data_IF_580029720725
#
_entry.id   IF_580029720725
#
_cell.length_a   1.000
_cell.length_b   1.000
_cell.length_c   1.000
_cell.angle_alpha   90.00
_cell.angle_beta   90.00
_cell.angle_gamma   90.00
#
_symmetry.space_group_name_H-M   'P 1'
#
loop_
_entity.id
_entity.type
_entity.pdbx_description
1 polymer ?
#
# COMPACT_ATOMS: atom_id res chain seq x y z
N UNK A 1 -27.56 2.78 11.54
CA UNK A 1 -26.49 1.32 11.15
C UNK A 1 -25.83 1.75 9.99
N UNK A 2 -26.36 1.40 8.96
CA UNK A 2 -25.86 1.36 7.51
C UNK A 2 -25.71 3.33 7.21
N UNK A 3 -25.16 3.23 6.24
CA UNK A 3 -24.99 4.97 5.36
C UNK A 3 -26.20 4.97 4.53
N UNK A 4 -26.40 6.18 4.47
CA UNK A 4 -27.40 6.51 3.64
C UNK A 4 -26.98 7.75 2.43
N UNK A 5 -27.51 7.11 0.93
CA UNK A 5 -27.27 7.86 -0.25
C UNK A 5 -27.81 9.06 -0.32
N UNK A 6 -28.25 9.13 -1.34
CA UNK A 6 -28.54 11.36 -1.44
C UNK A 6 -30.39 10.84 -1.18
N UNK A 7 -30.97 9.96 -2.27
CA UNK A 7 -31.85 9.94 -2.16
C UNK A 7 -32.45 8.94 -0.50
N UNK A 8 -31.92 9.10 0.45
CA UNK A 8 -31.63 8.12 1.69
C UNK A 8 -32.43 6.88 1.79
N UNK A 9 -32.00 6.43 0.71
CA UNK A 9 -31.93 5.01 0.78
C UNK A 9 -30.88 4.18 1.64
N UNK A 10 -30.85 3.29 2.33
CA UNK A 10 -29.71 2.43 3.20
C UNK A 10 -28.44 2.18 2.25
N UNK A 11 -27.92 2.45 2.34
CA UNK A 11 -26.35 1.73 1.96
C UNK A 11 -25.53 0.91 2.55
N UNK A 12 -26.06 -0.50 2.23
CA UNK A 12 -25.75 -1.60 3.05
C UNK A 12 -24.47 -2.25 2.67
N UNK A 13 -22.85 -1.50 2.15
CA UNK A 13 -21.82 -1.46 1.89
C UNK A 13 -21.35 -1.19 3.06
N UNK A 14 -21.83 -0.24 3.66
CA UNK A 14 -20.90 0.46 4.88
C UNK A 14 -21.36 1.17 5.67
N UNK A 15 -20.82 1.17 7.30
CA UNK A 15 -21.92 1.53 8.47
C UNK A 15 -21.43 3.08 8.15
N UNK A 16 -22.85 3.66 8.92
CA UNK A 16 -22.79 4.99 9.12
C UNK A 16 -22.32 5.10 10.52
N UNK A 17 -20.83 5.95 10.93
CA UNK A 17 -20.05 6.21 11.67
C UNK A 17 -20.75 7.48 12.37
N UNK A 18 -21.43 8.45 11.90
CA UNK A 18 -22.60 8.78 13.17
C UNK A 18 -23.58 8.05 14.09
N UNK A 19 -23.72 6.82 13.44
CA UNK A 19 -24.96 6.15 13.85
C UNK A 19 -24.63 5.55 15.53
N UNK A 20 -25.40 5.76 16.43
CA UNK A 20 -25.14 5.05 17.60
C UNK A 20 -25.28 3.22 17.94
N UNK A 21 -26.37 2.88 16.72
CA UNK A 21 -26.27 1.34 16.34
C UNK A 21 -25.06 0.94 16.10
N UNK A 22 -24.32 1.63 15.27
CA UNK A 22 -23.18 1.40 14.56
C UNK A 22 -21.67 0.89 15.49
N UNK A 23 -21.86 1.99 16.27
CA UNK A 23 -20.95 2.18 18.12
C UNK A 23 -21.39 0.78 18.47
N UNK A 24 -22.39 0.37 19.16
CA UNK A 24 -22.77 -0.80 19.53
C UNK A 24 -23.13 -1.89 19.13
N UNK A 25 -23.22 -1.78 17.95
CA UNK A 25 -22.18 -3.68 17.25
C UNK A 25 -21.18 -3.72 17.69
N UNK A 26 -20.11 -2.66 17.55
CA UNK A 26 -18.93 -2.99 17.83
C UNK A 26 -18.76 -2.85 19.03
N UNK A 27 -18.88 -2.10 20.04
CA UNK A 27 -18.91 -2.81 21.54
C UNK A 27 -19.29 -3.90 21.97
N UNK A 28 -20.25 -4.54 21.37
CA UNK A 28 -21.00 -5.77 21.51
C UNK A 28 -19.95 -6.83 21.39
N UNK A 29 -19.40 -6.63 20.42
CA UNK A 29 -18.47 -7.38 20.14
C UNK A 29 -17.05 -7.39 21.14
N UNK A 30 -16.84 -6.34 21.23
CA UNK A 30 -16.03 -6.70 22.55
C UNK A 30 -16.23 -7.03 23.75
N UNK A 31 -17.12 -7.34 24.10
CA UNK A 31 -18.27 -7.75 25.18
C UNK A 31 -18.35 -9.23 25.07
N UNK A 32 -18.34 -9.54 23.68
CA UNK A 32 -18.29 -11.04 23.47
C UNK A 32 -17.16 -11.66 23.42
N UNK A 33 -15.75 -10.72 23.17
CA UNK A 33 -14.67 -11.13 22.94
C UNK A 33 -14.11 -11.07 24.40
N UNK A 34 -13.96 -10.07 25.01
CA UNK A 34 -13.09 -9.88 26.13
C UNK A 34 -14.05 -10.17 27.27
N UNK A 35 -15.08 -10.17 27.21
CA UNK A 35 -15.49 -10.96 28.78
C UNK A 35 -16.33 -12.08 28.85
N UNK A 36 -16.58 -12.73 27.60
CA UNK A 36 -16.93 -14.07 27.04
C UNK A 36 -16.31 -15.07 26.27
N UNK A 37 -15.04 -14.36 25.73
CA UNK A 37 -14.16 -15.33 25.00
C UNK A 37 -14.55 -15.60 24.03
N UNK A 38 -15.38 -15.26 22.96
CA UNK A 38 -16.23 -15.56 21.87
C UNK A 38 -15.51 -14.98 21.30
N UNK A 39 -14.73 -15.91 19.67
CA UNK A 39 -13.67 -15.01 18.77
C UNK A 39 -14.73 -14.02 17.49
N UNK A 40 -14.48 -12.80 17.58
CA UNK A 40 -14.37 -11.99 17.49
C UNK A 40 -13.56 -11.31 15.67
N UNK A 41 -14.02 -11.60 14.30
CA UNK A 41 -12.96 -10.94 13.61
C UNK A 41 -12.38 -9.86 13.73
N UNK A 42 -12.96 -8.81 14.23
CA UNK A 42 -12.29 -7.45 14.60
C UNK A 42 -11.95 -7.25 16.23
N UNK A 43 -12.06 -8.02 16.56
CA UNK A 43 -11.31 -7.89 18.05
C UNK A 43 -10.06 -9.08 18.58
N UNK A 44 -9.09 -8.23 18.89
CA UNK A 44 -8.36 -9.30 19.12
C UNK A 44 -7.93 -9.32 20.87
N UNK A 45 -6.89 -10.18 21.38
CA UNK A 45 -6.88 -10.14 22.79
C UNK A 45 -6.78 -9.01 23.33
N UNK A 46 -5.78 -7.88 22.53
CA UNK A 46 -5.40 -6.51 22.84
C UNK A 46 -6.21 -5.08 22.42
N UNK A 47 -6.66 -5.67 21.19
CA UNK A 47 -7.38 -4.22 20.67
C UNK A 47 -9.02 -4.48 20.06
N UNK A 48 -9.65 -3.79 19.42
CA UNK A 48 -10.67 -3.49 18.51
C UNK A 48 -10.40 -2.74 17.75
N UNK A 49 -10.02 -3.05 16.38
CA UNK A 49 -10.04 -2.74 15.06
C UNK A 49 -11.10 -2.17 14.50
N UNK A 50 -11.22 -0.60 14.27
CA UNK A 50 -11.84 0.23 13.42
C UNK A 50 -11.89 -0.16 12.10
N UNK A 51 -11.75 -0.65 11.13
CA UNK A 51 -11.55 -0.82 9.72
C UNK A 51 -13.06 -0.46 9.15
N UNK A 52 -12.77 0.73 8.59
CA UNK A 52 -13.96 0.75 7.25
C UNK A 52 -13.47 -0.38 6.28
N UNK A 53 -14.62 -0.38 5.27
CA UNK A 53 -14.97 -1.34 4.35
C UNK A 53 -14.14 -0.50 2.82
N UNK A 54 -13.26 -1.10 2.48
CA UNK A 54 -12.28 -0.48 1.52
C UNK A 54 -12.92 0.32 0.01
N UNK A 55 -13.85 1.36 0.38
CA UNK A 55 -14.27 2.31 -0.02
C UNK A 55 -14.72 3.95 0.53
N UNK A 56 -14.83 4.49 -0.54
CA UNK A 56 -15.14 5.86 0.60
C UNK A 56 -15.98 6.05 1.12
N UNK A 57 -15.81 6.65 2.34
CA UNK A 57 -17.29 7.65 3.36
C UNK A 57 -18.10 8.46 2.73
N UNK A 58 -19.02 8.17 2.85
CA UNK A 58 -19.88 8.95 1.93
C UNK A 58 -21.73 9.06 2.44
N UNK A 59 -21.97 9.38 3.46
CA UNK A 59 -22.85 9.10 4.19
C UNK A 59 -24.09 10.18 3.96
N UNK A 60 -24.70 10.64 3.49
CA UNK A 60 -26.27 11.62 3.16
C UNK A 60 -26.64 11.65 4.67
N UNK A 61 -26.21 11.03 5.80
CA UNK A 61 -27.88 11.30 6.39
C UNK A 61 -27.21 12.51 7.54
N UNK A 62 -28.38 12.68 8.43
CA UNK A 62 -28.44 14.16 8.55
C UNK A 62 -27.23 14.57 9.82
N UNK A 63 -26.91 13.40 10.41
CA UNK A 63 -25.69 13.39 11.28
C UNK A 63 -24.11 13.18 10.38
N UNK A 64 -23.99 13.07 9.74
CA UNK A 64 -22.88 12.79 9.22
C UNK A 64 -22.73 14.04 7.67
N UNK A 65 -23.82 14.45 7.38
CA UNK A 65 -23.63 15.41 6.24
C UNK A 65 -23.16 16.68 6.82
N UNK A 66 -23.04 17.52 7.74
CA UNK A 66 -22.20 18.75 8.66
C UNK A 66 -20.85 18.43 8.83
N UNK A 67 -20.48 17.09 8.71
CA UNK A 67 -19.08 16.27 9.15
C UNK A 67 -18.04 16.53 7.47
N UNK A 68 -18.43 16.20 6.52
CA UNK A 68 -17.87 16.47 5.65
C UNK A 68 -17.11 17.74 5.09
N UNK A 69 -15.62 17.43 4.97
CA UNK A 69 -14.94 18.88 4.55
C UNK A 69 -14.61 18.75 3.09
N UNK A 70 -15.23 18.78 2.65
CA UNK A 70 -14.81 18.83 0.85
C UNK A 70 -13.49 19.52 0.35
N UNK A 71 -13.01 20.46 1.45
CA UNK A 71 -11.97 21.41 0.79
C UNK A 71 -10.74 20.30 1.40
N UNK A 72 -10.77 19.68 2.00
CA UNK A 72 -9.86 18.48 2.24
C UNK A 72 -9.93 16.83 1.41
N UNK A 73 -10.25 17.18 0.55
CA UNK A 73 -10.20 16.42 -0.79
C UNK A 73 -8.50 15.90 -1.16
N UNK A 74 -8.29 15.07 -1.67
CA UNK A 74 -8.86 13.79 -2.05
C UNK A 74 -9.12 12.91 -0.45
N UNK A 75 -8.18 12.63 0.44
CA UNK A 75 -8.29 12.00 1.79
C UNK A 75 -8.46 12.56 2.91
N UNK A 76 -8.90 13.71 2.73
CA UNK A 76 -9.62 14.08 4.27
C UNK A 76 -11.30 14.33 4.58
N UNK A 77 -11.83 14.25 3.58
CA UNK A 77 -13.13 14.61 3.47
C UNK A 77 -14.19 14.57 4.22
N UNK A 78 -13.70 13.07 4.72
CA UNK A 78 -14.39 12.02 5.93
C UNK A 78 -13.80 12.21 6.87
N UNK A 79 -12.28 12.82 7.41
CA UNK A 79 -11.88 12.17 8.52
C UNK A 79 -12.39 12.59 9.41
N UNK A 80 -13.02 14.06 9.95
CA UNK A 80 -13.92 14.61 10.98
C UNK A 80 -15.13 13.19 11.47
N UNK A 81 -15.73 12.66 10.51
CA UNK A 81 -16.80 12.01 10.66
C UNK A 81 -16.45 10.20 10.87
N UNK A 82 -14.93 9.77 10.85
CA UNK A 82 -14.61 8.75 11.11
C UNK A 82 -13.82 9.10 12.38
N UNK A 83 -13.01 10.20 13.03
CA UNK A 83 -12.01 10.78 13.73
C UNK A 83 -13.18 10.88 15.03
N UNK A 84 -14.64 11.02 14.54
CA UNK A 84 -15.44 11.45 16.10
C UNK A 84 -16.33 10.19 16.79
N UNK A 85 -16.13 8.53 15.26
CA UNK A 85 -16.67 7.84 15.74
C UNK A 85 -15.43 7.15 16.68
N UNK A 86 -13.81 7.17 15.90
CA UNK A 86 -12.59 6.46 16.86
C UNK A 86 -12.32 7.29 17.90
N UNK A 87 -13.01 8.15 18.19
CA UNK A 87 -13.01 9.10 19.69
C UNK A 87 -14.24 8.16 20.46
N UNK A 88 -15.40 8.12 20.11
CA UNK A 88 -16.31 7.57 20.96
C UNK A 88 -16.08 6.27 21.32
N UNK A 89 -15.42 5.62 20.30
CA UNK A 89 -14.62 4.24 20.52
C UNK A 89 -13.79 4.15 21.73
N UNK A 90 -12.83 4.82 21.53
CA UNK A 90 -11.66 4.78 22.46
C UNK A 90 -12.28 5.30 23.92
N UNK A 91 -13.14 6.17 24.12
CA UNK A 91 -13.85 6.63 25.16
C UNK A 91 -14.15 5.77 25.95
N UNK A 92 -15.50 5.07 25.00
CA UNK A 92 -15.84 3.72 25.76
C UNK A 92 -15.02 2.13 26.00
N UNK A 93 -13.78 2.20 25.00
CA UNK A 93 -13.25 0.80 25.44
C UNK A 93 -12.35 1.21 26.74
N UNK A 94 -11.56 2.62 26.70
CA UNK A 94 -10.74 3.26 28.04
C UNK A 94 -11.76 3.00 29.22
N UNK A 95 -13.28 3.36 29.23
CA UNK A 95 -13.71 3.11 30.54
C UNK A 95 -14.13 1.88 30.75
N UNK A 96 -14.57 0.88 30.05
CA UNK A 96 -14.96 -0.59 30.06
C UNK A 96 -14.07 -1.66 30.35
N UNK A 97 -13.07 -1.06 29.72
CA UNK A 97 -12.09 -2.43 29.23
C UNK A 97 -10.25 -1.76 29.69
N UNK A 98 -10.29 -1.24 30.37
CA UNK A 98 -8.56 -0.32 31.12
C UNK A 98 -7.43 -1.04 30.49
N UNK A 99 -6.41 -0.94 30.20
CA UNK A 99 -5.57 -1.44 28.67
C UNK A 99 -5.75 -1.89 28.16
N UNK A 100 -6.86 -2.11 27.18
CA UNK A 100 -7.31 -2.33 25.86
C UNK A 100 -7.27 -1.13 25.07
N UNK A 101 -6.54 -1.20 23.74
CA UNK A 101 -6.46 -0.27 23.14
C UNK A 101 -7.91 -0.46 21.51
N UNK A 102 -7.63 0.89 21.13
CA UNK A 102 -8.17 1.14 19.53
C UNK A 102 -7.54 1.14 18.40
N UNK A 103 -7.21 -0.14 17.38
CA UNK A 103 -6.83 0.43 16.60
C UNK A 103 -7.58 0.65 14.98
N UNK A 104 -6.93 1.92 14.92
CA UNK A 104 -7.99 2.52 13.60
C UNK A 104 -6.80 2.63 12.14
N UNK A 105 -7.95 2.30 11.50
CA UNK A 105 -7.10 2.20 9.86
C UNK A 105 -7.52 3.28 8.92
N UNK A 106 -7.15 4.37 9.02
CA UNK A 106 -7.04 5.62 8.27
C UNK A 106 -6.74 5.39 6.53
N UNK A 107 -8.03 5.29 6.03
CA UNK A 107 -7.84 4.93 4.12
C UNK A 107 -8.85 5.37 3.57
N UNK A 108 -8.74 5.74 2.50
CA UNK A 108 -9.70 6.67 1.50
C UNK A 108 -9.90 7.92 2.18
N UNK A 109 -10.41 8.63 1.32
CA UNK A 109 -11.24 9.91 1.77
C UNK A 109 -11.47 10.53 3.73
N UNK A 110 -11.31 9.22 4.17
CA UNK A 110 -10.66 9.44 5.59
C UNK A 110 -9.24 9.11 6.00
N UNK A 111 -7.91 9.22 5.60
CA UNK A 111 -6.49 8.84 5.86
C UNK A 111 -6.18 9.86 6.44
N UNK A 112 -6.44 11.62 6.04
CA UNK A 112 -6.05 12.54 7.41
C UNK A 112 -6.40 12.56 8.44
N UNK A 113 -5.44 12.83 9.23
CA UNK A 113 -5.42 13.18 10.45
C UNK A 113 -6.63 14.08 11.07
N UNK A 114 -7.79 14.25 11.21
CA UNK A 114 -8.43 15.24 11.66
C UNK A 114 -7.85 15.96 12.89
N UNK A 115 -6.71 16.63 13.06
CA UNK A 115 -6.11 17.71 13.89
C UNK A 115 -6.80 17.95 14.90
N UNK A 116 -8.04 18.90 14.36
CA UNK A 116 -9.24 19.39 15.86
C UNK A 116 -9.38 18.28 16.92
N UNK A 117 -9.40 17.00 16.61
CA UNK A 117 -10.26 15.95 17.21
C UNK A 117 -8.67 15.50 18.17
N UNK A 118 -9.43 15.62 19.39
CA UNK A 118 -8.15 15.11 21.13
C UNK A 118 -9.06 13.80 20.88
N UNK A 119 -8.10 12.27 21.23
CA UNK A 119 -8.22 11.08 21.51
C UNK A 119 -7.93 10.71 22.46
N UNK A 120 -8.13 10.17 23.34
CA UNK A 120 -7.81 9.09 24.54
C UNK A 120 -6.18 8.18 24.12
N UNK A 121 -5.53 8.17 24.68
CA UNK A 121 -4.48 8.12 25.00
C UNK A 121 -3.91 6.00 24.30
N UNK A 122 -5.47 5.27 24.55
CA UNK A 122 -5.83 4.23 24.01
C UNK A 122 -5.61 4.18 22.18
N UNK A 123 -5.95 4.90 21.86
CA UNK A 123 -5.74 5.04 20.15
C UNK A 123 -4.45 4.70 19.71
N UNK A 124 -4.16 3.17 18.25
CA UNK A 124 -3.39 3.06 17.78
C UNK A 124 -3.65 3.15 16.40
N UNK A 125 -2.59 3.81 15.51
CA UNK A 125 -3.30 3.87 13.89
C UNK A 125 -2.09 2.76 12.97
N UNK A 126 -2.97 2.07 12.26
CA UNK A 126 -2.31 1.80 11.08
C UNK A 126 -3.22 2.35 9.93
N UNK A 127 -1.81 3.23 9.27
CA UNK A 127 -2.01 4.30 7.90
C UNK A 127 -2.33 2.98 7.03
N UNK A 128 -3.07 3.37 6.13
CA UNK A 128 -3.07 2.66 4.88
C UNK A 128 -2.56 3.63 3.90
N UNK A 129 -1.59 3.19 2.64
CA UNK A 129 -0.75 3.64 1.90
C UNK A 129 -1.81 3.72 0.85
N UNK A 130 -1.65 4.01 -0.41
CA UNK A 130 -2.24 4.30 -1.46
C UNK A 130 -1.69 3.06 -2.88
N UNK A 131 -0.62 3.39 -3.17
CA UNK A 131 0.33 2.78 -4.00
C UNK A 131 2.15 3.41 -3.68
N UNK A 132 2.75 1.80 -2.94
CA UNK A 132 3.91 2.65 -2.29
C UNK A 132 5.24 3.20 -3.62
N UNK A 133 4.92 2.60 -4.68
CA UNK A 133 6.19 2.95 -5.86
C UNK A 133 5.85 4.49 -6.42
N UNK A 134 4.66 4.74 -6.10
CA UNK A 134 4.27 6.31 -6.58
C UNK A 134 4.87 7.12 -5.54
N UNK A 135 5.28 6.85 -4.82
CA UNK A 135 5.85 8.17 -3.37
C UNK A 135 7.67 8.01 -3.97
N UNK A 136 7.91 7.69 -5.28
CA UNK A 136 8.70 8.31 -5.75
C UNK A 136 8.81 9.97 -6.30
N UNK A 137 7.41 10.24 -6.27
CA UNK A 137 6.81 11.61 -6.46
C UNK A 137 6.84 12.26 -5.58
N UNK A 138 7.31 13.68 -5.21
CA UNK A 138 7.67 14.37 -4.24
C UNK A 138 6.28 14.38 -3.29
N UNK A 139 5.25 15.00 -4.52
CA UNK A 139 3.86 15.36 -3.68
C UNK A 139 3.45 13.85 -3.39
N UNK A 140 3.39 12.93 -3.88
CA UNK A 140 2.86 11.58 -3.25
C UNK A 140 3.07 11.09 -2.13
N UNK A 141 4.95 11.35 -2.32
CA UNK A 141 5.50 10.70 -1.02
C UNK A 141 5.30 11.96 0.16
N UNK A 142 5.06 13.60 -0.25
CA UNK A 142 4.90 14.27 0.80
C UNK A 142 3.48 14.39 1.61
N UNK A 143 2.75 13.94 0.55
CA UNK A 143 1.16 13.89 1.37
C UNK A 143 1.12 12.69 2.08
N UNK A 144 1.76 11.51 2.01
CA UNK A 144 1.89 10.30 2.24
C UNK A 144 2.49 10.95 3.98
N UNK A 145 3.99 11.36 3.55
CA UNK A 145 4.69 11.79 5.26
C UNK A 145 3.61 12.42 6.48
N UNK A 146 3.52 13.72 5.58
CA UNK A 146 2.59 14.56 6.02
C UNK A 146 1.29 13.87 7.00
N UNK A 147 0.47 13.23 6.42
CA UNK A 147 -0.35 12.66 7.56
C UNK A 147 0.17 11.25 8.11
N UNK A 148 1.35 10.99 7.83
CA UNK A 148 1.96 10.10 8.87
C UNK A 148 2.70 10.55 9.86
N UNK A 149 2.91 11.73 9.85
CA UNK A 149 3.58 12.48 10.71
C UNK A 149 2.51 13.15 11.83
N UNK A 150 1.37 13.57 10.73
CA UNK A 150 0.33 13.91 12.18
C UNK A 150 -0.32 13.04 12.49
N UNK A 151 -0.61 11.63 12.03
CA UNK A 151 -0.98 10.71 13.29
C UNK A 151 0.05 10.19 14.31
N UNK A 152 1.15 10.28 13.92
CA UNK A 152 2.50 9.91 14.98
C UNK A 152 2.34 10.92 15.71
N UNK A 153 2.30 12.58 15.80
CA UNK A 153 2.17 13.09 16.54
C UNK A 153 0.88 13.20 17.54
N UNK A 154 -0.35 12.56 16.55
CA UNK A 154 -1.67 12.78 17.92
C UNK A 154 -1.71 11.47 18.44
N UNK A 155 -0.85 10.31 18.20
CA UNK A 155 -0.94 9.03 18.98
C UNK A 155 0.53 9.39 20.26
N UNK A 156 1.57 10.48 19.81
CA UNK A 156 2.38 10.65 21.29
C UNK A 156 3.49 9.79 20.75
N UNK A 157 3.82 9.03 19.26
CA UNK A 157 5.06 7.77 18.78
C UNK A 157 4.76 7.50 18.00
N UNK A 158 5.63 6.33 17.80
CA UNK A 158 5.63 5.61 16.12
C UNK A 158 4.32 5.12 15.97
N UNK A 159 3.94 4.81 14.61
CA UNK A 159 2.22 4.37 14.01
C UNK A 159 2.93 3.42 12.92
N UNK A 160 2.49 2.16 12.52
CA UNK A 160 2.26 1.56 11.64
C UNK A 160 1.67 1.65 9.92
N UNK A 161 2.18 1.32 9.26
CA UNK A 161 0.99 1.56 7.88
C UNK A 161 1.00 0.07 7.81
N UNK A 162 -0.35 0.20 6.44
CA UNK A 162 -0.69 -0.88 5.62
C UNK A 162 -0.14 -0.98 4.43
N UNK A 163 0.88 -1.27 3.87
CA UNK A 163 1.34 -1.22 2.29
C UNK A 163 0.79 -2.34 1.55
N UNK A 164 0.69 -1.57 0.23
CA UNK A 164 0.16 -2.66 -1.11
C UNK A 164 1.68 -2.62 -2.00
N UNK A 165 2.24 -3.59 -2.01
CA UNK A 165 3.09 -3.75 -2.36
C UNK A 165 2.44 -4.17 -3.95
N UNK A 166 1.68 -5.06 -4.10
CA UNK A 166 1.18 -5.11 -5.47
C UNK A 166 0.10 -4.39 -6.25
N UNK A 167 -0.32 -3.34 -6.29
CA UNK A 167 -0.34 -1.89 -7.24
C UNK A 167 -0.32 -2.01 -8.55
N UNK A 168 1.26 -1.68 -8.62
CA UNK A 168 2.02 -1.39 -9.48
C UNK A 168 2.03 -2.68 -10.43
N UNK A 169 1.90 -4.18 -10.21
CA UNK A 169 1.76 -5.22 -10.87
C UNK A 169 0.31 -5.22 -11.38
N UNK A 170 -0.63 -4.74 -11.11
CA UNK A 170 -2.22 -4.65 -11.21
C UNK A 170 -2.45 -3.80 -12.20
N UNK A 171 -1.45 -2.44 -13.02
CA UNK A 171 -1.73 -1.66 -13.81
C UNK A 171 -1.16 -2.03 -15.10
N UNK A 172 -0.11 -2.54 -14.89
CA UNK A 172 1.01 -2.49 -15.78
C UNK A 172 1.61 -4.10 -15.71
N UNK A 173 1.84 -5.01 -17.18
CA UNK A 173 2.72 -6.23 -17.07
C UNK A 173 3.78 -5.86 -17.01
N UNK A 174 4.55 -4.45 -17.00
CA UNK A 174 6.51 -4.42 -17.15
C UNK A 174 6.77 -4.81 -15.99
N UNK A 175 8.16 -5.66 -15.63
CA UNK A 175 8.82 -5.97 -14.41
C UNK A 175 9.01 -4.55 -13.80
N UNK A 176 8.54 -4.44 -13.09
CA UNK A 176 8.58 -3.15 -12.29
C UNK A 176 9.01 -3.11 -10.92
N UNK A 177 10.07 -3.36 -10.37
CA UNK A 177 10.68 -2.78 -8.97
C UNK A 177 11.17 -1.65 -8.25
N UNK A 178 11.23 -1.27 -7.41
CA UNK A 178 11.78 -0.22 -6.34
C UNK A 178 11.83 -0.49 -4.99
N UNK A 179 13.29 -1.20 -4.91
CA UNK A 179 13.66 -1.70 -3.67
C UNK A 179 14.52 -0.45 -3.27
N UNK A 180 15.24 0.57 -3.63
CA UNK A 180 15.34 1.67 -3.27
C UNK A 180 15.06 2.82 -2.90
N UNK A 181 13.72 2.94 -3.59
CA UNK A 181 12.70 3.25 -2.84
C UNK A 181 12.17 3.15 -1.32
N UNK A 182 11.89 1.94 -1.20
CA UNK A 182 11.72 1.40 0.04
C UNK A 182 12.51 1.58 1.05
N UNK A 183 13.57 1.37 0.97
CA UNK A 183 14.88 1.74 1.84
C UNK A 183 14.76 3.33 2.13
N UNK A 184 14.88 4.34 1.16
CA UNK A 184 14.81 5.59 1.33
C UNK A 184 13.60 5.97 2.18
N UNK A 185 12.44 5.60 1.82
CA UNK A 185 11.52 5.90 2.38
C UNK A 185 11.50 5.72 4.09
N UNK A 186 11.38 3.94 4.43
CA UNK A 186 11.70 3.34 5.73
C UNK A 186 12.92 4.21 6.74
N UNK A 187 14.13 4.89 5.70
CA UNK A 187 15.20 5.27 6.80
C UNK A 187 14.83 6.99 7.03
N UNK A 188 14.17 7.07 6.25
CA UNK A 188 13.57 8.89 6.42
C UNK A 188 12.45 9.37 7.25
N UNK A 189 11.52 8.13 7.48
CA UNK A 189 10.79 7.95 8.93
C UNK A 189 11.01 7.39 9.67
N UNK A 190 11.83 6.65 9.96
CA UNK A 190 12.32 5.52 11.02
C UNK A 190 11.86 6.17 12.45
N UNK A 191 12.18 7.22 12.79
CA UNK A 191 11.31 8.14 14.03
C UNK A 191 9.95 8.16 13.90
N UNK A 192 9.23 7.83 13.05
CA UNK A 192 7.32 8.17 13.13
C UNK A 192 6.88 7.02 12.90
N UNK A 193 7.85 5.52 12.79
CA UNK A 193 7.04 4.07 11.82
C UNK A 193 7.19 2.97 13.18
N UNK A 194 6.53 2.03 13.46
CA UNK A 194 6.67 1.30 14.49
C UNK A 194 7.06 0.18 13.28
N UNK A 195 6.95 -0.46 12.17
CA UNK A 195 6.57 -1.06 11.38
C UNK A 195 5.50 -0.89 10.24
N UNK A 196 5.24 -1.96 9.79
CA UNK A 196 4.43 -2.06 8.55
C UNK A 196 3.96 -3.18 7.89
N UNK A 197 2.73 -3.54 7.74
CA UNK A 197 1.88 -4.39 7.27
C UNK A 197 2.02 -4.70 6.00
N UNK A 198 2.54 -5.76 5.07
CA UNK A 198 2.44 -5.31 3.70
C UNK A 198 1.30 -6.58 3.28
N UNK A 199 0.60 -5.73 2.68
CA UNK A 199 -0.45 -6.23 1.86
C UNK A 199 -0.76 -6.75 1.05
N UNK A 200 -0.38 -8.22 0.60
CA UNK A 200 -0.78 -9.56 0.07
C UNK A 200 -1.08 -10.65 0.28
N UNK A 201 -0.73 -11.19 -0.57
CA UNK A 201 -1.12 -12.79 -0.61
C UNK A 201 -1.21 -13.81 -2.03
N UNK A 202 -1.68 -13.00 -2.72
CA UNK A 202 -2.09 -13.90 -4.51
C UNK A 202 -0.83 -13.95 -4.48
N UNK A 203 -0.59 -15.58 -5.31
CA UNK A 203 0.32 -15.83 -6.49
C UNK A 203 0.87 -14.87 -7.42
N UNK A 204 0.01 -13.95 -7.97
CA UNK A 204 0.53 -12.79 -9.20
C UNK A 204 1.18 -11.68 -8.57
N UNK A 205 0.87 -11.23 -7.04
CA UNK A 205 1.30 -9.98 -6.64
C UNK A 205 3.10 -10.68 -6.54
N UNK A 206 2.94 -11.62 -5.62
CA UNK A 206 4.67 -12.47 -5.32
C UNK A 206 5.50 -12.29 -6.59
N UNK A 207 4.88 -13.05 -8.16
CA UNK A 207 5.55 -12.96 -9.28
C UNK A 207 5.87 -11.55 -9.74
N UNK A 208 5.53 -10.49 -9.88
CA UNK A 208 5.95 -9.16 -10.22
C UNK A 208 6.48 -8.50 -9.32
N UNK A 209 5.97 -8.14 -7.93
CA UNK A 209 6.83 -7.86 -6.91
C UNK A 209 7.75 -8.29 -5.99
N UNK A 210 7.83 -9.81 -6.13
CA UNK A 210 9.16 -10.64 -5.34
C UNK A 210 10.51 -10.14 -4.84
N UNK A 211 11.23 -9.56 -5.71
CA UNK A 211 12.84 -9.00 -5.12
C UNK A 211 12.61 -7.65 -4.58
N UNK A 212 11.35 -7.14 -5.29
CA UNK A 212 11.23 -5.69 -3.82
C UNK A 212 10.75 -5.91 -2.96
N UNK A 213 9.69 -6.86 -2.54
CA UNK A 213 9.13 -7.04 -1.26
C UNK A 213 10.15 -7.80 -0.64
N UNK A 214 10.84 -9.03 -0.95
CA UNK A 214 12.03 -9.26 -0.06
C UNK A 214 12.93 -8.75 0.30
N UNK A 215 13.55 -7.24 -0.54
CA UNK A 215 14.23 -6.37 -0.07
C UNK A 215 13.82 -6.02 1.25
N UNK A 216 12.40 -5.52 1.28
CA UNK A 216 11.53 -4.71 2.27
C UNK A 216 11.11 -5.28 3.41
N UNK A 217 11.09 -6.80 3.56
CA UNK A 217 11.40 -7.66 4.68
C UNK A 217 12.64 -7.13 5.04
N UNK A 218 13.66 -7.15 4.37
CA UNK A 218 15.04 -6.80 5.35
C UNK A 218 15.56 -5.73 5.50
N UNK A 219 14.57 -4.19 5.12
CA UNK A 219 14.14 -3.09 4.98
C UNK A 219 13.82 -2.65 6.67
N UNK A 220 12.64 -3.57 6.83
CA UNK A 220 11.54 -3.83 7.69
C UNK A 220 12.51 -4.15 9.12
N UNK A 221 13.19 -5.03 9.05
CA UNK A 221 14.11 -5.47 10.24
C UNK A 221 15.35 -4.13 10.71
N UNK A 222 15.98 -3.81 9.14
CA UNK A 222 17.36 -2.57 9.49
C UNK A 222 17.08 -1.52 8.04
N UNK A 223 16.67 -0.49 7.79
CA UNK A 223 16.88 0.53 6.91
C UNK A 223 17.83 0.78 6.18
N UNK A 224 18.82 0.24 7.14
CA UNK A 224 20.12 0.50 7.10
C UNK A 224 20.87 -0.19 6.28
N UNK A 225 20.77 -1.55 5.68
CA UNK A 225 21.06 -2.91 4.91
C UNK A 225 21.38 -2.03 3.86
N UNK A 226 22.71 -3.00 3.13
CA UNK A 226 23.11 -2.74 0.96
C UNK A 226 21.92 -3.44 0.21
N UNK A 227 21.16 -2.86 -0.10
CA UNK A 227 20.18 -2.89 -1.26
C UNK A 227 21.02 -4.03 -2.15
N UNK A 228 21.26 -3.53 -2.87
CA UNK A 228 22.70 -3.91 -3.81
C UNK A 228 23.08 -5.34 -3.41
N UNK A 229 24.06 -5.28 -2.51
CA UNK A 229 24.35 -6.69 -1.99
C UNK A 229 23.16 -7.78 -1.52
N UNK A 230 21.76 -7.38 -1.42
CA UNK A 230 20.76 -8.47 -1.24
C UNK A 230 20.30 -8.62 -2.31
N UNK A 231 20.32 -8.05 -3.31
CA UNK A 231 19.77 -8.23 -4.72
C UNK A 231 20.88 -9.39 -5.50
N UNK A 232 22.34 -9.00 -5.33
CA UNK A 232 23.47 -10.13 -5.77
C UNK A 232 23.43 -11.46 -5.36
N UNK A 233 22.56 -11.21 -4.10
CA UNK A 233 22.56 -12.56 -2.85
C UNK A 233 21.76 -13.67 -3.17
N UNK A 234 20.22 -12.52 -3.56
CA UNK A 234 19.13 -13.11 -4.27
C UNK A 234 19.31 -13.79 -5.58
N UNK A 235 20.09 -13.42 -6.43
CA UNK A 235 19.78 -13.80 -7.78
C UNK A 235 21.04 -14.57 -8.15
N UNK A 236 22.08 -15.13 -7.03
CA UNK A 236 22.83 -15.76 -6.43
C UNK A 236 22.60 -17.22 -6.37
N UNK A 237 21.92 -17.11 -5.16
CA UNK A 237 20.64 -18.26 -4.95
C UNK A 237 20.03 -18.79 -5.57
N UNK A 238 19.19 -17.79 -6.51
CA UNK A 238 18.01 -18.30 -7.42
C UNK A 238 18.18 -18.81 -8.61
N UNK A 239 19.23 -18.19 -9.20
CA UNK A 239 19.68 -18.21 -10.65
C UNK A 239 20.78 -18.72 -11.43
N UNK A 240 21.83 -19.14 -10.10
CA UNK A 240 22.93 -19.88 -10.31
C UNK A 240 23.90 -19.33 -11.39
N UNK A 241 24.50 -20.05 -12.32
CA UNK A 241 24.86 -19.17 -13.95
C UNK A 241 24.11 -18.11 -14.22
N UNK A 242 23.12 -17.91 -14.18
CA UNK A 242 22.75 -16.53 -14.46
C UNK A 242 22.44 -15.48 -14.01
N UNK A 243 23.26 -16.09 -12.50
CA UNK A 243 23.17 -14.66 -11.62
C UNK A 243 23.29 -13.21 -12.12
N UNK A 244 24.62 -13.17 -12.80
CA UNK A 244 25.29 -11.47 -13.08
C UNK A 244 24.02 -10.91 -13.93
N UNK A 245 23.57 -12.14 -15.05
CA UNK A 245 22.08 -11.38 -16.37
C UNK A 245 21.28 -11.56 -15.11
N UNK A 246 20.62 -12.34 -14.51
CA UNK A 246 19.64 -11.72 -13.86
C UNK A 246 19.60 -10.65 -12.74
N UNK A 247 20.48 -10.67 -12.25
CA UNK A 247 21.09 -8.92 -11.62
C UNK A 247 20.69 -7.67 -12.24
N UNK A 248 21.46 -7.49 -13.57
CA UNK A 248 21.41 -6.50 -14.61
C UNK A 248 19.95 -6.49 -14.92
N UNK A 249 19.16 -7.43 -15.07
CA UNK A 249 17.73 -7.60 -15.29
C UNK A 249 17.19 -6.81 -14.36
N UNK A 250 17.15 -7.08 -13.62
CA UNK A 250 16.41 -6.36 -11.79
C UNK A 250 17.05 -4.82 -11.94
N UNK A 251 18.39 -4.59 -12.40
CA UNK A 251 18.97 -3.51 -11.91
C UNK A 251 18.27 -2.53 -13.41
N UNK A 252 18.13 -2.56 -14.06
CA UNK A 252 17.31 -1.89 -15.01
C UNK A 252 16.28 -1.90 -14.76
N UNK A 253 15.28 -2.93 -14.65
CA UNK A 253 13.95 -2.73 -13.95
C UNK A 253 13.60 -1.36 -13.35
N UNK A 254 14.13 -2.07 -11.66
CA UNK A 254 14.49 -0.51 -10.80
C UNK A 254 14.87 0.59 -10.92
N UNK A 255 16.20 0.46 -12.12
CA UNK A 255 16.58 1.70 -12.56
C UNK A 255 15.50 2.68 -13.55
N UNK A 256 14.71 1.95 -13.90
CA UNK A 256 14.08 2.67 -15.28
C UNK A 256 12.22 2.85 -14.28
N UNK A 257 12.13 2.20 -12.80
CA UNK A 257 10.79 3.03 -12.22
C UNK A 257 11.75 4.10 -11.59
N UNK A 258 12.48 3.55 -11.15
CA UNK A 258 12.97 4.73 -9.73
C UNK A 258 13.20 6.43 -10.63
N UNK A 259 13.96 6.27 -11.48
CA UNK A 259 14.82 7.00 -12.18
C UNK A 259 14.22 7.85 -13.30
N UNK A 260 13.38 7.09 -14.28
CA UNK A 260 12.56 7.54 -15.47
C UNK A 260 12.29 8.98 -15.20
N UNK A 261 12.88 10.02 -16.76
CA UNK A 261 11.65 11.07 -16.37
C UNK A 261 10.69 10.88 -17.01
N UNK A 262 9.77 11.18 -16.06
CA UNK A 262 8.37 10.70 -16.65
C UNK A 262 8.00 12.36 -16.76
N UNK A 263 7.44 11.91 -18.06
CA UNK A 263 6.32 13.55 -19.17
C UNK A 263 5.34 14.15 -18.11
N UNK A 264 4.55 13.39 -16.92
CA UNK A 264 3.80 13.94 -15.80
C UNK A 264 3.54 13.00 -14.85
N UNK A 265 3.10 13.16 -13.91
CA UNK A 265 2.79 12.42 -12.76
C UNK A 265 1.57 11.91 -12.33
N UNK A 266 1.83 11.03 -11.72
CA UNK A 266 0.51 9.57 -11.77
C UNK A 266 -0.64 9.65 -10.53
N UNK A 267 -0.06 10.91 -9.99
CA UNK A 267 -0.99 11.25 -8.28
C UNK A 267 -0.41 10.12 -7.52
N UNK A 268 -1.17 9.65 -6.23
CA UNK A 268 -0.68 8.96 -5.56
C UNK A 268 -1.82 7.27 -5.64
N UNK A 269 -2.77 7.71 -6.62
CA UNK A 269 -3.47 6.46 -6.78
C UNK A 269 -3.91 6.34 -8.35
N UNK A 270 -3.20 6.92 -9.04
CA UNK A 270 -3.66 7.19 -10.51
C UNK A 270 -3.18 4.97 -11.33
N UNK A 271 -2.68 5.53 -12.53
CA UNK A 271 -2.34 4.03 -13.36
C UNK A 271 -1.33 3.84 -13.98
N UNK A 272 -0.36 3.55 -14.93
CA UNK A 272 0.89 3.44 -15.40
C UNK A 272 -0.45 4.00 -16.73
N UNK A 273 -0.16 5.31 -17.59
CA UNK A 273 -0.77 5.72 -18.61
C UNK A 273 0.44 5.55 -19.89
N UNK A 274 -0.06 5.87 -21.27
CA UNK A 274 0.94 5.38 -22.29
C UNK A 274 2.41 6.16 -22.35
N UNK A 275 2.19 7.62 -22.02
CA UNK A 275 3.28 8.38 -22.12
C UNK A 275 4.01 8.00 -20.91
N UNK A 276 3.45 8.32 -19.85
CA UNK A 276 4.90 7.46 -18.36
C UNK A 276 5.65 5.78 -18.86
N UNK A 277 4.46 4.99 -19.48
CA UNK A 277 4.99 3.96 -19.96
C UNK A 277 5.66 3.80 -20.87
N UNK A 278 5.86 4.57 -22.28
CA UNK A 278 6.75 4.94 -23.34
C UNK A 278 8.01 5.95 -22.51
N UNK A 279 7.99 6.74 -21.68
CA UNK A 279 9.15 7.16 -20.62
C UNK A 279 10.11 6.00 -20.01
N UNK A 280 9.08 5.22 -19.38
CA UNK A 280 10.06 4.02 -18.41
C UNK A 280 10.32 3.02 -19.46
N UNK A 281 9.40 2.62 -20.21
CA UNK A 281 10.55 1.43 -21.08
C UNK A 281 10.27 2.00 -22.22
N UNK A 282 10.87 2.82 -23.42
CA UNK A 282 11.39 2.85 -24.69
C UNK A 282 12.03 1.63 -25.18
N UNK A 283 11.93 1.44 -26.94
CA UNK A 283 11.71 0.91 -27.46
C UNK A 283 13.40 -0.33 -26.81
N UNK A 284 14.41 0.76 -26.98
CA UNK A 284 15.66 0.23 -26.73
C UNK A 284 15.56 -0.53 -25.23
N UNK A 285 14.96 0.49 -24.36
CA UNK A 285 14.71 -0.72 -22.95
C UNK A 285 14.43 -2.06 -22.78
N UNK A 286 13.21 -1.74 -23.55
CA UNK A 286 12.26 -3.05 -23.99
C UNK A 286 12.89 -4.26 -24.68
N UNK A 287 13.53 -3.82 -25.68
CA UNK A 287 14.91 -4.69 -26.58
C UNK A 287 15.84 -5.06 -25.48
N UNK A 288 16.20 -4.47 -24.73
CA UNK A 288 17.60 -4.90 -23.52
C UNK A 288 17.02 -5.83 -22.75
N UNK A 289 15.72 -5.51 -21.56
CA UNK A 289 15.39 -6.26 -20.95
C UNK A 289 14.70 -7.72 -21.42
N UNK A 290 14.49 -7.45 -22.73
CA UNK A 290 13.90 -9.19 -23.77
C UNK A 290 15.85 -9.94 -23.73
N UNK A 291 16.33 -9.34 -24.24
CA UNK A 291 17.58 -9.89 -24.57
C UNK A 291 18.24 -10.42 -23.16
N UNK A 292 18.36 -9.43 -22.30
CA UNK A 292 18.83 -10.32 -20.49
C UNK A 292 18.01 -11.24 -20.14
N UNK A 293 16.64 -11.23 -20.75
CA UNK A 293 15.50 -12.32 -20.31
C UNK A 293 15.76 -13.64 -21.02
N UNK A 294 16.38 -13.79 -22.27
CA UNK A 294 16.30 -14.72 -23.23
C UNK A 294 17.71 -15.76 -22.66
N UNK A 295 18.83 -13.91 -22.54
CA UNK A 295 19.98 -14.92 -22.13
C UNK A 295 20.55 -15.64 -20.43
N UNK A 296 19.72 -15.04 -19.94
CA UNK A 296 19.59 -15.68 -18.56
C UNK A 296 18.95 -16.84 -18.37
N UNK A 297 17.90 -16.98 -19.84
CA UNK A 297 17.59 -18.31 -19.62
C UNK A 297 18.50 -19.53 -20.56
N UNK A 298 19.39 -18.62 -21.33
CA UNK A 298 20.49 -19.76 -22.15
C UNK A 298 21.12 -20.17 -21.08
N UNK A 299 21.69 -19.08 -19.91
CA UNK A 299 22.91 -19.46 -19.35
C UNK A 299 22.14 -20.33 -18.07
N UNK A 300 20.94 -20.40 -17.75
CA UNK A 300 20.52 -21.16 -16.65
C UNK A 300 21.22 -23.06 -17.32
N UNK A 301 20.26 -23.20 -18.87
CA UNK A 301 20.33 -24.31 -19.39
C UNK A 301 19.62 -25.12 -18.79
N UNK A 302 19.88 -26.53 -18.30
CA UNK A 302 19.07 -27.73 -18.07
C UNK A 302 19.16 -27.56 -16.47
N UNK A 303 19.24 -26.70 -15.27
CA UNK A 303 18.54 -26.15 -14.33
C UNK A 303 17.54 -26.20 -13.91
N UNK A 304 16.19 -27.45 -13.61
CA UNK A 304 15.08 -27.51 -13.63
C UNK A 304 14.88 -26.54 -12.84
N UNK A 305 15.61 -25.72 -11.61
CA UNK A 305 15.21 -25.33 -10.26
C UNK A 305 15.42 -23.99 -10.32
N UNK A 306 16.18 -23.41 -11.08
CA UNK A 306 16.51 -22.10 -11.42
C UNK A 306 16.16 -21.64 -12.32
N UNK A 307 15.82 -22.46 -13.59
CA UNK A 307 14.35 -22.20 -14.87
C UNK A 307 13.17 -21.81 -14.39
N UNK A 308 12.54 -22.65 -13.36
CA UNK A 308 11.24 -22.47 -12.92
C UNK A 308 11.23 -21.00 -11.85
N UNK A 309 12.34 -20.89 -11.33
CA UNK A 309 12.47 -19.79 -10.56
C UNK A 309 12.50 -18.15 -11.52
N UNK A 310 13.18 -18.49 -12.42
CA UNK A 310 13.97 -17.19 -13.57
C UNK A 310 12.19 -17.51 -14.10
N UNK A 311 11.51 -18.27 -14.69
CA UNK A 311 10.27 -18.36 -15.61
C UNK A 311 9.43 -17.69 -14.42
N UNK A 312 8.91 -17.90 -12.91
CA UNK A 312 8.54 -17.06 -11.81
C UNK A 312 8.66 -15.73 -11.91
N UNK A 313 9.90 -15.26 -11.86
CA UNK A 313 10.35 -13.70 -11.77
C UNK A 313 9.69 -12.98 -13.06
N UNK A 314 10.01 -13.86 -14.09
CA UNK A 314 9.85 -13.16 -15.21
C UNK A 314 8.08 -13.52 -16.46
N UNK A 315 7.18 -13.85 -15.07
CA UNK A 315 6.09 -14.17 -15.79
C UNK A 315 5.06 -13.68 -16.36
N UNK A 316 5.05 -12.25 -16.00
CA UNK A 316 4.14 -11.37 -16.81
C UNK A 316 4.94 -10.82 -17.89
N UNK A 317 5.87 -11.00 -18.83
CA UNK A 317 6.79 -10.62 -19.45
C UNK A 317 6.15 -10.26 -20.62
N UNK A 318 6.27 -11.66 -21.56
CA UNK A 318 5.39 -11.79 -22.79
C UNK A 318 3.93 -10.74 -22.57
N UNK A 319 3.10 -10.31 -21.32
CA UNK A 319 2.25 -9.37 -21.48
C UNK A 319 2.65 -8.36 -21.31
N UNK A 320 3.81 -7.97 -21.10
CA UNK A 320 4.81 -6.26 -21.08
C UNK A 320 4.83 -6.12 -22.31
N UNK A 321 5.21 -7.32 -23.53
CA UNK A 321 5.74 -7.16 -24.70
C UNK A 321 4.84 -6.54 -25.30
N UNK A 322 3.20 -7.36 -25.51
CA UNK A 322 2.26 -6.92 -26.21
C UNK A 322 1.71 -5.43 -25.32
N UNK A 323 2.05 -4.98 -23.86
CA UNK A 323 1.69 -3.28 -23.82
C UNK A 323 2.83 -2.41 -24.42
N UNK A 324 4.10 -3.18 -24.25
CA UNK A 324 5.17 -2.10 -25.28
C UNK A 324 4.62 -2.03 -26.78
N UNK A 325 4.37 -3.23 -27.10
CA UNK A 325 4.18 -3.20 -28.73
C UNK A 325 2.80 -2.12 -28.72
N UNK A 326 1.86 -2.22 -28.38
CA UNK A 326 0.57 -1.80 -28.27
C UNK A 326 0.69 0.14 -28.13
N UNK A 327 1.61 0.51 -27.02
CA UNK A 327 1.73 1.97 -26.68
C UNK A 327 2.80 2.68 -27.41
N UNK A 328 3.77 1.91 -28.34
CA UNK A 328 4.39 1.64 -29.58
C UNK A 328 3.14 2.62 -31.10
N UNK A 329 2.43 1.50 -31.10
CA UNK A 329 1.50 1.67 -31.94
C UNK A 329 0.57 2.67 -32.50
N UNK A 330 0.31 3.12 -30.94
CA UNK A 330 -0.77 3.93 -30.86
C UNK A 330 -0.06 5.72 -30.67
N UNK A 331 1.17 5.75 -30.49
CA UNK A 331 2.33 6.76 -31.21
C UNK A 331 2.63 7.18 -32.35
N UNK A 332 2.32 6.37 -33.91
CA UNK A 332 2.51 6.68 -34.39
C UNK A 332 1.31 7.33 -35.21
N UNK A 333 1.36 8.85 -35.62
CA UNK A 333 0.43 9.07 -36.52
C UNK A 333 0.04 8.59 -37.55
N UNK A 334 -1.30 8.36 -37.61
CA UNK A 334 -1.97 7.91 -38.97
C UNK A 334 -1.21 8.63 -40.28
#
# INVERSE_FOLDING_TARGET
MFQRNEDGTPNLRMLCYSSQKALDYLLQGCVDSWDNGKPVSWVTTTCVTVSPGDYRVHCHCEACAPLFEPDRAPYGTASKVMGLFVKRMCEEVKRRWPGKAVLYLPYWNYTDCPEEIEFPDNLQIQMCTMAFGLMRQPEARGRMERSLRAWSRKVGGPVTTWEYSHRLPEWTCAPVQYPHLVQDYYRANRDVLAGSFLNGGMIGEWSAAAPTDYVWMKVLWNPDVDVDAILDALCTRLFGKASATSREFLRLAADRWEKAPWPQGLGDAGKVDPPVFAATWPPEVVTRLTQLRDQARAEIGDDALSRRRFDYLTWTFDGFLKEAAGVAAAAQPE
#
